data_IF_338625074382
#
_entry.id   IF_338625074382
#
_cell.length_a   1.000
_cell.length_b   1.000
_cell.length_c   1.000
_cell.angle_alpha   90.00
_cell.angle_beta   90.00
_cell.angle_gamma   90.00
#
_symmetry.space_group_name_H-M   'P 1'
#
loop_
_entity.id
_entity.type
_entity.pdbx_description
1 polymer ?
#
# COMPACT_ATOMS: atom_id res chain seq x y z
N UNK A 1 -11.06 12.78 2.90
CA UNK A 1 -11.03 13.59 1.82
C UNK A 1 -9.76 14.00 1.04
N UNK A 2 -9.33 13.43 -0.14
CA UNK A 2 -8.36 13.68 -0.37
C UNK A 2 -7.91 13.85 -1.93
N UNK A 3 -7.64 14.80 -2.36
CA UNK A 3 -6.38 15.01 -3.83
C UNK A 3 -5.39 15.19 -3.97
N UNK A 4 -4.54 14.92 -5.00
CA UNK A 4 -2.96 14.76 -5.10
C UNK A 4 -2.77 14.75 -6.25
N UNK A 5 -2.34 15.60 -6.94
CA UNK A 5 -2.12 15.65 -8.12
C UNK A 5 -0.23 15.77 -8.40
N UNK A 6 0.47 14.89 -9.36
CA UNK A 6 1.63 14.56 -9.04
C UNK A 6 1.82 14.79 -10.74
N UNK A 7 2.86 15.99 -11.36
CA UNK A 7 3.41 16.10 -12.92
C UNK A 7 4.22 14.86 -13.24
N UNK A 8 4.99 13.85 -13.89
CA UNK A 8 5.77 13.83 -14.70
C UNK A 8 5.80 12.43 -13.57
N UNK A 9 5.34 11.87 -12.67
CA UNK A 9 5.05 10.83 -11.81
C UNK A 9 3.67 9.80 -11.82
N UNK A 10 3.93 8.47 -12.09
CA UNK A 10 2.41 7.54 -11.46
C UNK A 10 3.06 7.63 -10.39
N UNK A 11 2.17 7.50 -9.30
CA UNK A 11 2.28 7.14 -7.53
C UNK A 11 3.88 6.91 -7.00
N UNK A 12 4.41 8.31 -7.26
CA UNK A 12 5.90 8.25 -6.95
C UNK A 12 6.91 8.17 -8.23
N UNK A 13 6.58 7.12 -9.30
CA UNK A 13 7.54 6.61 -10.19
C UNK A 13 7.63 7.22 -11.07
N UNK A 14 8.79 7.92 -11.56
CA UNK A 14 9.52 8.37 -12.66
C UNK A 14 9.69 7.41 -14.03
N UNK A 15 9.14 7.33 -14.97
CA UNK A 15 9.14 6.97 -16.28
C UNK A 15 10.03 7.69 -17.26
N UNK A 16 11.00 7.23 -18.02
CA UNK A 16 11.70 7.60 -18.86
C UNK A 16 12.05 7.33 -19.91
N UNK A 17 12.17 7.40 -21.28
CA UNK A 17 12.80 7.25 -22.55
C UNK A 17 11.55 5.98 -23.30
N UNK A 18 12.06 4.97 -23.23
CA UNK A 18 10.94 4.21 -24.44
C UNK A 18 10.15 3.88 -23.80
N UNK A 19 9.85 3.71 -22.75
CA UNK A 19 8.38 3.45 -21.57
C UNK A 19 7.59 4.73 -21.76
N UNK A 20 8.07 5.44 -21.93
CA UNK A 20 7.31 7.20 -22.44
C UNK A 20 7.19 7.43 -20.65
N UNK A 21 6.32 8.88 -20.85
CA UNK A 21 6.82 10.14 -19.63
C UNK A 21 5.19 10.02 -19.08
N UNK A 22 4.87 9.87 -18.07
CA UNK A 22 3.78 9.97 -17.53
C UNK A 22 3.74 11.75 -17.80
N UNK A 23 2.55 12.39 -18.05
CA UNK A 23 2.21 13.93 -17.82
C UNK A 23 1.92 14.31 -17.29
N UNK A 24 0.87 13.52 -16.30
CA UNK A 24 0.31 14.14 -14.95
C UNK A 24 -0.24 12.90 -14.77
N UNK A 25 -0.42 12.48 -13.15
CA UNK A 25 -1.10 11.92 -12.34
C UNK A 25 -2.25 12.26 -11.40
N UNK A 26 -3.45 11.64 -10.98
CA UNK A 26 -4.03 12.46 -10.59
C UNK A 26 -4.81 11.49 -9.72
N UNK A 27 -4.53 11.18 -8.00
CA UNK A 27 -5.02 10.33 -6.86
C UNK A 27 -6.08 11.43 -6.57
N UNK A 28 -7.28 10.33 -6.22
CA UNK A 28 -8.98 10.84 -5.23
C UNK A 28 -8.86 9.57 -4.36
N UNK A 29 -9.07 10.29 -2.94
CA UNK A 29 -9.27 8.97 -1.72
C UNK A 29 -9.85 9.56 -0.78
N UNK A 30 -10.70 8.71 -0.17
CA UNK A 30 -11.95 8.68 0.86
C UNK A 30 -11.39 7.84 2.47
N UNK A 31 -10.97 8.55 3.34
CA UNK A 31 -10.74 7.34 4.56
C UNK A 31 -11.58 7.89 5.40
N UNK A 32 -12.05 6.51 6.39
CA UNK A 32 -13.15 6.73 7.23
C UNK A 32 -11.65 6.06 8.20
N UNK A 33 -12.19 6.79 9.91
CA UNK A 33 -11.58 6.03 10.80
C UNK A 33 -12.48 6.17 11.92
N UNK A 34 -12.41 5.23 12.66
CA UNK A 34 -13.30 5.21 14.22
C UNK A 34 -12.55 4.78 15.23
N UNK A 35 -12.79 5.80 16.30
CA UNK A 35 -12.60 5.50 17.70
C UNK A 35 -13.11 5.37 18.58
N UNK A 36 -13.12 4.34 19.15
CA UNK A 36 -14.28 4.28 20.57
C UNK A 36 -13.39 3.80 21.31
N UNK A 37 -13.76 4.13 22.57
CA UNK A 37 -13.40 4.05 24.32
C UNK A 37 -14.13 3.48 24.65
N UNK A 38 -13.97 2.20 25.68
CA UNK A 38 -14.83 1.87 26.70
C UNK A 38 -13.49 1.10 27.79
N UNK A 39 -13.82 2.04 28.81
CA UNK A 39 -13.27 1.93 30.14
C UNK A 39 -11.57 1.64 29.80
N UNK A 40 -11.10 0.57 29.95
CA UNK A 40 -9.93 0.03 30.24
C UNK A 40 -9.39 -0.35 28.57
N UNK A 41 -10.42 -0.48 27.45
CA UNK A 41 -10.35 -0.93 26.33
C UNK A 41 -10.40 0.30 25.39
N UNK A 42 -9.74 0.14 24.36
CA UNK A 42 -9.83 1.16 23.08
C UNK A 42 -10.25 0.13 21.99
N UNK A 43 -11.13 0.30 20.87
CA UNK A 43 -10.95 -0.04 19.42
C UNK A 43 -10.98 1.20 18.45
N UNK A 44 -9.65 1.08 17.62
CA UNK A 44 -9.35 1.65 16.02
C UNK A 44 -9.81 0.87 14.89
N UNK A 45 -10.79 1.05 14.06
CA UNK A 45 -10.62 1.03 13.09
C UNK A 45 -10.27 2.35 11.81
N UNK A 46 -9.51 1.87 10.63
CA UNK A 46 -9.92 2.38 9.26
C UNK A 46 -9.64 2.06 8.01
N UNK A 47 -10.33 3.07 7.03
CA UNK A 47 -10.81 2.07 6.01
C UNK A 47 -10.36 3.20 4.91
N UNK A 48 -9.66 2.79 3.77
CA UNK A 48 -9.56 4.01 2.84
C UNK A 48 -9.47 3.39 1.32
N UNK A 49 -10.55 4.21 0.55
CA UNK A 49 -10.53 3.30 -0.90
C UNK A 49 -9.83 4.64 -1.69
N UNK A 50 -9.44 4.83 -3.07
CA UNK A 50 -9.25 5.92 -3.72
C UNK A 50 -8.87 5.13 -5.16
N UNK A 51 -8.98 6.13 -6.36
CA UNK A 51 -8.52 5.74 -7.35
C UNK A 51 -7.36 6.45 -8.00
N UNK A 52 -6.69 6.27 -8.85
CA UNK A 52 -5.71 6.93 -9.49
C UNK A 52 -6.09 7.27 -10.89
N UNK A 53 -6.07 8.55 -11.91
CA UNK A 53 -6.01 8.17 -13.08
C UNK A 53 -4.42 8.88 -13.48
N UNK A 54 -3.93 8.41 -14.77
CA UNK A 54 -3.08 9.11 -15.30
C UNK A 54 -3.46 9.20 -16.88
N UNK A 55 -2.55 10.32 -17.57
CA UNK A 55 -2.20 10.62 -18.94
C UNK A 55 -0.81 10.51 -18.96
N UNK A 56 -0.67 9.22 -20.29
CA UNK A 56 0.65 9.32 -20.91
C UNK A 56 0.99 9.84 -22.03
N UNK A 57 2.33 10.50 -22.17
CA UNK A 57 2.58 11.09 -23.59
C UNK A 57 2.75 10.24 -24.74
N UNK A 58 2.11 10.28 -25.44
CA UNK A 58 1.93 8.97 -26.94
C UNK A 58 3.32 8.55 -27.61
N UNK A 59 4.28 9.46 -27.23
CA UNK A 59 5.79 8.89 -27.91
C UNK A 59 6.43 7.43 -27.13
N UNK A 60 5.80 6.78 -25.89
CA UNK A 60 6.40 5.81 -25.67
C UNK A 60 5.73 4.46 -25.63
N UNK A 61 6.26 3.39 -25.49
CA UNK A 61 5.67 1.79 -24.96
C UNK A 61 4.74 1.61 -24.27
N UNK A 62 4.29 2.63 -23.29
CA UNK A 62 3.04 2.37 -22.62
C UNK A 62 1.93 3.62 -23.65
N UNK A 63 0.77 3.20 -23.69
CA UNK A 63 0.04 3.78 -24.32
C UNK A 63 -1.25 4.31 -23.57
N UNK A 64 -1.39 3.88 -22.27
CA UNK A 64 -2.52 4.24 -21.27
C UNK A 64 -1.81 3.12 -19.76
N UNK A 65 -2.21 3.52 -19.00
CA UNK A 65 -2.85 2.85 -17.96
C UNK A 65 -4.34 3.40 -17.22
N UNK A 66 -5.14 2.34 -17.17
CA UNK A 66 -6.19 2.55 -17.14
C UNK A 66 -6.60 3.24 -15.13
N UNK A 67 -7.23 3.81 -15.03
CA UNK A 67 -7.82 3.76 -13.94
C UNK A 67 -7.41 2.94 -12.91
N UNK A 68 -6.62 3.20 -11.91
CA UNK A 68 -5.95 2.43 -10.67
C UNK A 68 -7.05 2.25 -9.80
N UNK A 69 -8.04 1.58 -8.94
CA UNK A 69 -8.05 1.24 -7.73
C UNK A 69 -7.50 1.12 -6.91
N UNK A 70 -7.58 1.41 -5.53
CA UNK A 70 -6.90 0.90 -4.41
C UNK A 70 -7.57 0.94 -3.31
N UNK A 71 -7.58 -0.07 -2.16
CA UNK A 71 -8.01 -0.08 -1.15
C UNK A 71 -6.87 -0.45 0.10
N UNK A 72 -7.36 0.23 1.37
CA UNK A 72 -6.89 -0.62 2.80
C UNK A 72 -7.83 -0.95 4.01
N UNK A 73 -7.11 -1.07 4.44
CA UNK A 73 -7.93 -1.43 5.80
C UNK A 73 -7.45 -1.57 7.18
N UNK A 74 -7.62 -0.95 8.47
CA UNK A 74 -6.71 -1.71 9.54
C UNK A 74 -8.36 -1.14 10.75
N UNK A 75 -7.70 -2.66 11.67
CA UNK A 75 -8.84 -2.74 12.47
C UNK A 75 -7.97 -3.19 13.69
N UNK A 76 -7.65 -2.43 15.17
CA UNK A 76 -7.39 -2.70 16.14
C UNK A 76 -7.92 -2.96 17.44
N UNK A 77 -7.95 -3.78 18.18
CA UNK A 77 -8.89 -3.71 19.56
C UNK A 77 -7.32 -4.02 20.80
N UNK A 78 -7.20 -2.87 21.42
CA UNK A 78 -6.55 -2.50 22.81
C UNK A 78 -6.79 -2.57 24.07
N UNK A 79 -5.95 -2.81 25.12
CA UNK A 79 -6.60 -2.78 26.59
C UNK A 79 -5.15 -2.47 26.99
N UNK A 80 -5.42 -1.27 27.56
CA UNK A 80 -4.74 -0.24 28.56
C UNK A 80 -4.27 -0.66 30.04
N UNK A 81 -3.11 -0.62 30.72
CA UNK A 81 -2.88 -0.92 32.25
C UNK A 81 -3.16 -2.00 32.77
N UNK A 82 -2.13 -2.59 31.42
CA UNK A 82 -2.37 -4.17 31.93
C UNK A 82 -0.71 -4.88 32.71
N UNK A 83 0.16 -4.50 32.96
CA UNK A 83 1.26 -4.16 33.82
C UNK A 83 1.63 -3.31 34.74
N UNK A 84 1.14 -2.51 33.91
CA UNK A 84 1.99 -0.70 34.29
C UNK A 84 0.41 0.05 33.99
N UNK A 85 0.26 0.96 34.51
CA UNK A 85 -0.22 2.23 34.74
C UNK A 85 -0.15 2.75 33.19
N UNK A 86 1.33 2.64 32.24
CA UNK A 86 1.57 3.58 31.16
C UNK A 86 1.22 1.96 30.05
N UNK A 87 1.00 1.10 30.30
CA UNK A 87 1.23 0.03 28.55
C UNK A 87 -0.13 -0.49 28.39
N UNK A 88 0.26 -0.70 27.19
CA UNK A 88 -1.03 -1.40 26.44
C UNK A 88 -0.62 -2.15 25.49
N UNK A 89 -1.60 -3.53 25.63
CA UNK A 89 -1.16 -4.64 24.82
C UNK A 89 -2.27 -4.66 23.95
N UNK A 90 -2.58 -5.01 22.31
CA UNK A 90 -3.57 -5.03 21.46
C UNK A 90 -3.45 -6.35 20.61
N UNK A 91 -4.14 -6.60 19.91
CA UNK A 91 -4.37 -7.23 18.21
C UNK A 91 -4.56 -5.81 17.29
N UNK A 92 -3.86 -6.42 16.63
CA UNK A 92 -4.25 -6.13 15.03
C UNK A 92 -4.48 -7.07 13.75
N UNK A 93 -5.28 -6.67 13.08
CA UNK A 93 -5.05 -6.97 11.70
C UNK A 93 -5.45 -5.59 10.51
N UNK A 94 -4.44 -5.49 9.47
CA UNK A 94 -4.17 -4.93 8.50
C UNK A 94 -3.94 -5.35 7.08
N UNK A 95 -4.50 -4.91 6.16
CA UNK A 95 -4.35 -4.94 4.80
C UNK A 95 -3.42 -3.63 4.46
N UNK A 96 -2.35 -3.94 3.91
CA UNK A 96 -1.90 -2.73 3.35
C UNK A 96 -2.59 -2.06 2.23
N UNK A 97 -1.95 -1.00 1.32
CA UNK A 97 -3.08 -0.42 0.25
C UNK A 97 -2.13 -1.37 -0.62
N UNK A 98 -3.67 -1.94 -1.62
CA UNK A 98 -3.84 -2.78 -2.76
C UNK A 98 -4.33 -2.28 -3.48
N UNK A 99 -3.97 -2.09 -4.91
CA UNK A 99 -4.46 -2.11 -6.03
C UNK A 99 -6.06 -3.05 -5.98
N UNK A 100 -6.63 -2.96 -6.82
CA UNK A 100 -7.55 -3.60 -6.42
C UNK A 100 -8.26 -3.82 -8.03
N UNK A 101 -7.97 -2.94 -9.36
CA UNK A 101 -7.72 -3.02 -10.05
C UNK A 101 -6.99 -2.18 -10.70
N UNK A 102 -6.35 -2.57 -11.93
CA UNK A 102 -4.87 -1.98 -12.42
C UNK A 102 -4.87 -2.46 -13.56
N UNK A 103 -4.86 -2.02 -14.66
CA UNK A 103 -4.75 -2.74 -16.41
C UNK A 103 -3.34 -1.55 -17.15
N UNK A 104 -2.51 -1.82 -17.72
CA UNK A 104 -1.65 -1.05 -18.52
C UNK A 104 -1.73 -1.67 -19.90
N UNK A 105 -1.22 -0.71 -20.88
CA UNK A 105 -2.13 -1.15 -22.70
C UNK A 105 -0.09 -1.03 -22.64
N UNK A 106 0.23 -1.51 -23.66
CA UNK A 106 1.53 -1.74 -24.13
C UNK A 106 1.56 -1.61 -25.74
N UNK A 107 1.91 -0.48 -26.38
CA UNK A 107 2.59 -0.62 -28.00
C UNK A 107 4.15 -0.90 -28.16
N UNK A 108 4.21 -2.41 -28.54
CA UNK A 108 5.46 -3.11 -28.43
C UNK A 108 5.84 -3.20 -29.88
N UNK A 109 6.96 -3.04 -30.73
CA UNK A 109 7.35 -3.10 -31.64
C UNK A 109 7.51 -4.96 -32.31
N UNK A 110 6.82 -4.80 -32.56
CA UNK A 110 7.19 -7.02 -33.08
C UNK A 110 7.33 -7.23 -34.42
N UNK A 111 8.19 -6.03 -35.32
CA UNK A 111 8.95 -6.94 -36.74
C UNK A 111 9.34 -5.90 -36.97
N UNK A 112 9.61 -5.74 -38.76
CA UNK A 112 9.69 -4.83 -39.49
C UNK A 112 9.07 -5.83 -40.93
N UNK A 113 8.29 -4.97 -41.89
CA UNK A 113 8.02 -4.82 -43.25
C UNK A 113 9.32 -4.76 -43.71
N UNK A 114 9.16 -5.30 -45.28
CA UNK A 114 10.44 -5.24 -46.45
C UNK A 114 10.64 -3.89 -47.08
N UNK A 115 9.92 -3.21 -46.52
CA UNK A 115 10.03 -1.15 -46.78
C UNK A 115 10.82 -1.11 -45.35
N UNK A 116 10.78 -1.86 -44.72
CA UNK A 116 11.68 -1.01 -43.07
C UNK A 116 10.87 -0.24 -41.96
N UNK A 117 9.52 -0.38 -42.64
CA UNK A 117 8.61 0.32 -41.49
C UNK A 117 7.98 -0.97 -40.28
N UNK A 118 8.76 -0.45 -38.92
CA UNK A 118 8.24 -0.97 -37.51
C UNK A 118 6.76 -1.56 -37.71
N UNK A 119 6.72 -2.19 -37.22
CA UNK A 119 5.24 -2.76 -37.04
C UNK A 119 5.19 -3.08 -35.42
N UNK A 120 4.02 -2.59 -34.88
CA UNK A 120 3.31 -2.43 -33.63
C UNK A 120 2.41 -3.41 -33.64
N UNK A 121 2.37 -3.65 -32.14
CA UNK A 121 1.03 -4.77 -31.60
C UNK A 121 0.85 -4.26 -30.25
N UNK A 122 -0.61 -4.14 -29.92
CA UNK A 122 -1.19 -3.31 -28.40
C UNK A 122 -0.51 -5.12 -27.52
N UNK A 123 -0.54 -4.44 -26.22
CA UNK A 123 -0.49 -5.98 -25.26
C UNK A 123 -1.53 -5.26 -24.22
N UNK A 124 -2.21 -5.58 -23.57
CA UNK A 124 -3.09 -5.23 -22.43
C UNK A 124 -2.21 -6.79 -21.26
N UNK A 125 -1.69 -5.92 -19.98
CA UNK A 125 -1.20 -6.78 -18.87
C UNK A 125 -2.58 -6.35 -17.79
N UNK A 126 -2.73 -6.94 -16.84
CA UNK A 126 -3.41 -7.00 -15.63
C UNK A 126 -2.00 -6.90 -14.63
N UNK A 127 -2.46 -5.34 -14.06
CA UNK A 127 -0.98 -5.33 -12.88
C UNK A 127 -1.54 -5.33 -11.90
N UNK A 128 -3.01 -6.02 -11.40
CA UNK A 128 -3.74 -6.60 -10.31
C UNK A 128 -2.68 -7.33 -9.46
N UNK A 129 -2.52 -7.23 -8.03
CA UNK A 129 -1.48 -8.37 -7.46
C UNK A 129 -2.70 -9.62 -7.79
N UNK A 130 -2.09 -10.72 -7.17
CA UNK A 130 -2.30 -12.07 -7.30
C UNK A 130 -2.55 -12.43 -6.40
N UNK A 131 -2.32 -12.35 -4.83
CA UNK A 131 -3.00 -12.54 -3.73
C UNK A 131 -3.61 -10.80 -3.44
N UNK A 132 -3.43 -11.03 -1.29
CA UNK A 132 -4.15 -10.05 -0.76
C UNK A 132 -3.65 -10.19 0.38
N UNK A 133 -2.69 -9.46 0.63
CA UNK A 133 -1.43 -9.19 2.17
C UNK A 133 -2.54 -9.03 3.28
N UNK A 134 -2.84 -10.02 4.26
CA UNK A 134 -3.25 -9.55 5.76
C UNK A 134 -2.31 -9.61 6.58
N UNK A 135 -1.97 -9.26 7.78
CA UNK A 135 -1.15 -8.87 8.99
C UNK A 135 -2.25 -8.80 9.92
N UNK A 136 -1.90 -10.23 10.51
CA UNK A 136 -1.89 -10.50 12.18
C UNK A 136 -0.98 -10.14 12.78
N UNK A 137 -1.39 -9.38 14.30
CA UNK A 137 -0.21 -8.92 15.01
C UNK A 137 -0.75 -8.78 16.07
N UNK A 138 -0.20 -9.29 17.24
CA UNK A 138 0.08 -8.76 18.51
C UNK A 138 0.72 -7.24 18.83
N UNK A 139 0.24 -6.93 19.54
CA UNK A 139 1.24 -5.37 20.01
C UNK A 139 1.46 -4.91 21.52
N UNK A 140 2.48 -4.88 22.06
CA UNK A 140 2.89 -4.31 23.28
C UNK A 140 3.42 -2.64 23.38
N UNK A 141 3.14 -1.89 24.00
CA UNK A 141 3.56 -0.62 24.08
C UNK A 141 3.62 -0.04 25.48
N UNK A 142 4.92 0.21 26.20
CA UNK A 142 5.00 0.80 27.34
C UNK A 142 5.92 2.09 27.38
N UNK A 143 5.81 3.07 28.40
CA UNK A 143 6.13 3.94 28.24
C UNK A 143 6.39 4.62 29.52
N UNK A 144 7.39 4.52 29.93
CA UNK A 144 8.64 4.69 31.26
C UNK A 144 8.71 5.93 31.43
N UNK A 145 9.31 7.01 32.77
CA UNK A 145 10.30 8.21 32.44
C UNK A 145 11.44 7.90 31.67
N UNK A 146 11.90 6.56 31.95
CA UNK A 146 13.64 6.03 31.40
C UNK A 146 13.51 5.77 30.15
N UNK A 147 12.31 5.00 30.07
CA UNK A 147 12.15 4.66 28.42
C UNK A 147 11.13 3.90 27.85
N UNK A 148 10.55 4.15 26.20
CA UNK A 148 10.07 3.71 26.12
C UNK A 148 9.76 2.55 24.84
N UNK A 149 8.90 1.42 24.93
CA UNK A 149 9.36 0.16 24.43
C UNK A 149 8.17 -0.01 23.78
N UNK A 150 8.43 -1.15 22.60
CA UNK A 150 7.52 -1.02 21.45
C UNK A 150 7.91 -2.27 21.04
N UNK A 151 6.76 -3.50 21.09
CA UNK A 151 7.15 -4.52 20.48
C UNK A 151 5.78 -5.45 19.85
N UNK A 152 6.09 -6.05 18.58
CA UNK A 152 5.15 -6.47 17.28
C UNK A 152 5.77 -7.90 17.44
N UNK A 153 4.46 -8.81 17.30
CA UNK A 153 4.74 -10.17 16.86
C UNK A 153 3.21 -10.53 16.16
N UNK A 154 4.20 -11.12 14.75
CA UNK A 154 2.79 -11.09 13.77
C UNK A 154 3.06 -11.98 12.98
N UNK A 155 2.31 -12.22 12.24
CA UNK A 155 1.80 -13.09 10.96
C UNK A 155 1.45 -12.33 9.64
N UNK A 156 2.30 -12.75 8.68
CA UNK A 156 2.12 -12.03 7.27
C UNK A 156 1.41 -13.22 6.54
N UNK A 157 0.45 -13.13 5.45
CA UNK A 157 -0.16 -13.74 4.83
C UNK A 157 0.17 -13.02 3.52
N UNK A 158 0.15 -13.48 2.49
CA UNK A 158 0.30 -13.07 0.69
C UNK A 158 1.05 -11.80 0.67
N UNK A 159 2.69 -11.35 1.17
CA UNK A 159 3.45 -10.73 1.28
C UNK A 159 3.36 -10.15 0.19
N UNK A 160 3.20 -8.85 0.17
CA UNK A 160 3.58 -7.67 -1.71
C UNK A 160 2.47 -8.00 -1.69
N UNK A 161 0.74 -8.75 -1.41
CA UNK A 161 0.04 -8.80 -2.52
C UNK A 161 0.37 -10.22 -3.56
N UNK A 162 1.11 -10.82 -3.09
CA UNK A 162 1.40 -12.05 -4.01
C UNK A 162 0.90 -13.05 -3.57
N UNK A 163 0.12 -14.20 -4.22
CA UNK A 163 -0.32 -15.26 -3.36
C UNK A 163 0.93 -16.55 -3.52
N UNK A 164 1.20 -16.49 -1.96
CA UNK A 164 1.66 -17.91 -1.77
C UNK A 164 1.35 -18.57 -0.50
N UNK A 165 1.69 -19.89 -0.86
CA UNK A 165 1.26 -21.11 -0.21
C UNK A 165 1.52 -21.04 1.65
N UNK A 166 2.44 -19.62 2.00
CA UNK A 166 3.12 -20.04 3.20
C UNK A 166 2.55 -18.94 4.20
N UNK A 167 2.46 -18.48 5.63
CA UNK A 167 2.36 -17.87 6.33
C UNK A 167 3.72 -17.32 6.99
N UNK A 168 3.94 -16.00 6.80
CA UNK A 168 5.69 -15.80 7.39
C UNK A 168 5.17 -15.13 8.45
N UNK A 169 6.01 -15.31 9.75
CA UNK A 169 6.28 -14.80 11.26
C UNK A 169 7.01 -13.69 11.00
N UNK A 170 6.61 -12.10 11.68
CA UNK A 170 7.67 -11.27 11.98
C UNK A 170 8.05 -10.96 13.46
N UNK A 171 8.86 -10.05 13.79
CA UNK A 171 9.02 -9.88 14.94
C UNK A 171 9.57 -8.32 14.74
N UNK A 172 9.05 -7.41 15.17
CA UNK A 172 9.44 -5.97 15.44
C UNK A 172 9.69 -5.73 16.70
N UNK A 173 11.00 -4.65 17.12
CA UNK A 173 11.21 -4.41 18.35
C UNK A 173 12.09 -2.96 18.57
N UNK A 174 11.18 -2.15 19.42
CA UNK A 174 11.61 -0.80 19.15
C UNK A 174 11.74 -0.27 20.76
N UNK A 175 13.14 0.37 21.01
CA UNK A 175 13.71 0.23 22.47
C UNK A 175 14.12 1.85 22.39
N UNK A 176 13.81 2.85 23.25
CA UNK A 176 14.18 4.20 22.98
C UNK A 176 14.29 4.73 24.50
N UNK A 177 15.26 4.90 25.03
CA UNK A 177 15.88 5.57 26.01
C UNK A 177 16.14 7.01 26.34
N UNK A 178 15.43 7.35 27.39
CA UNK A 178 15.03 8.99 27.58
C UNK A 178 16.89 9.18 28.53
N UNK A 179 17.63 9.96 27.98
CA UNK A 179 18.76 10.46 28.68
C UNK A 179 18.37 12.12 29.08
N UNK A 180 18.24 11.99 30.33
CA UNK A 180 17.87 13.06 31.03
C UNK A 180 19.20 13.68 31.66
#
# INVERSE_FOLDING_TARGET
LGLTTDNSNLLGISSEGSFGEADKSTTSFIGLEFLKRMKEYYSKSSFHIGQTSSVFNQMGMIEDIEDTYFSSFDFGIYKENIFTDRDSFGIEVYQPLRSELASMNLNLPVGRTKDKQILFENFSLDLTPSGRQINSQLVYSTNTRYFSFFGKLGLVSDEFHVKESSVKPYFQLDIEINLK
#
